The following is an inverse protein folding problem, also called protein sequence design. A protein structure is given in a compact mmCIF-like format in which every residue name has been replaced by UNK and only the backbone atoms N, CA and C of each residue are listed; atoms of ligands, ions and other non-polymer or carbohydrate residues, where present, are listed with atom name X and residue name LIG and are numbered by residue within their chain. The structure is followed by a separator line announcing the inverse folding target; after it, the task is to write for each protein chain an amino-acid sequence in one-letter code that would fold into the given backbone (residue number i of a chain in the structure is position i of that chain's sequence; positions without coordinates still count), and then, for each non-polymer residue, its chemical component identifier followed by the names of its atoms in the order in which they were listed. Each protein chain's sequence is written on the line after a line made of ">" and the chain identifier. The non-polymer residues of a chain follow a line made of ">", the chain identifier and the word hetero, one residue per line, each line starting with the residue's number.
data_IF_407197164927
#
_entry.id   IF_407197164927
#
_cell.length_a   1.000
_cell.length_b   1.000
_cell.length_c   1.000
_cell.angle_alpha   90.00
_cell.angle_beta   90.00
_cell.angle_gamma   90.00
#
_symmetry.space_group_name_H-M   'P 1'
#
loop_
_entity.id
_entity.type
_entity.pdbx_description
1 polymer ?
#
# COMPACT_ATOMS: atom_id res chain seq x y z
N UNK A 1 -41.38 7.84 -10.46
CA UNK A 1 -40.80 7.48 -11.43
C UNK A 1 -41.09 6.82 -12.58
N UNK A 2 -40.59 7.01 -13.99
CA UNK A 2 -40.98 6.90 -14.75
C UNK A 2 -40.32 5.15 -15.39
N UNK A 3 -40.88 3.94 -16.00
CA UNK A 3 -40.25 2.72 -16.22
C UNK A 3 -38.63 3.09 -16.70
N UNK A 4 -38.54 3.79 -17.57
CA UNK A 4 -37.30 4.69 -17.76
C UNK A 4 -36.18 5.33 -16.70
N UNK A 5 -36.93 5.57 -16.01
CA UNK A 5 -35.41 6.01 -14.74
C UNK A 5 -35.54 4.48 -13.96
N UNK A 6 -36.26 4.20 -13.51
CA UNK A 6 -36.05 2.91 -13.12
C UNK A 6 -35.17 1.77 -14.09
N UNK A 7 -35.16 1.79 -15.36
CA UNK A 7 -34.34 0.51 -16.31
C UNK A 7 -32.95 1.26 -16.52
N UNK A 8 -32.86 2.80 -16.42
CA UNK A 8 -31.59 3.19 -16.70
C UNK A 8 -30.73 3.65 -14.96
N UNK A 9 -31.61 3.54 -13.75
CA UNK A 9 -31.39 3.21 -12.62
C UNK A 9 -30.29 1.65 -12.15
N UNK A 10 -31.29 0.76 -12.10
CA UNK A 10 -30.81 -1.09 -12.92
C UNK A 10 -29.59 -0.72 -13.34
N UNK A 11 -29.61 -0.43 -14.52
CA UNK A 11 -28.44 -0.40 -15.77
C UNK A 11 -26.82 -0.03 -14.84
N UNK A 12 -27.45 1.42 -13.95
CA UNK A 12 -25.82 1.92 -13.75
C UNK A 12 -25.56 1.25 -12.52
N UNK A 13 -26.64 0.56 -11.35
CA UNK A 13 -26.15 -0.06 -10.45
C UNK A 13 -25.49 -1.63 -10.86
N UNK A 14 -25.68 -2.23 -11.98
CA UNK A 14 -25.61 -3.39 -12.52
C UNK A 14 -23.80 -3.00 -13.02
N UNK A 15 -23.65 -1.68 -13.67
CA UNK A 15 -22.39 -1.34 -13.84
C UNK A 15 -21.48 -1.20 -12.78
N UNK A 16 -21.98 -0.35 -11.98
CA UNK A 16 -21.18 0.01 -10.62
C UNK A 16 -20.37 -1.18 -10.10
N UNK A 17 -21.42 -2.28 -9.48
CA UNK A 17 -21.37 -3.81 -9.20
C UNK A 17 -19.99 -4.62 -10.01
N UNK A 18 -20.36 -4.00 -11.31
CA UNK A 18 -18.98 -4.70 -11.93
C UNK A 18 -17.89 -4.26 -11.86
N UNK A 19 -17.40 -2.86 -11.76
CA UNK A 19 -16.67 -1.88 -11.37
C UNK A 19 -15.98 -2.21 -10.33
N UNK A 20 -16.96 -2.85 -9.77
CA UNK A 20 -16.27 -2.70 -7.73
C UNK A 20 -15.82 -4.40 -7.71
N UNK A 21 -16.84 -5.25 -8.51
CA UNK A 21 -16.09 -6.60 -8.75
C UNK A 21 -14.88 -6.49 -9.77
N UNK A 22 -14.56 -6.02 -10.21
CA UNK A 22 -13.02 -5.72 -11.23
C UNK A 22 -12.21 -5.33 -10.57
N UNK A 23 -12.44 -4.16 -9.42
CA UNK A 23 -11.49 -3.46 -8.61
C UNK A 23 -10.91 -4.30 -7.58
N UNK A 24 -12.28 -5.30 -6.94
CA UNK A 24 -11.64 -6.22 -5.86
C UNK A 24 -10.85 -7.35 -6.39
N UNK A 25 -11.30 -8.37 -7.88
CA UNK A 25 -11.28 -9.13 -7.95
C UNK A 25 -10.59 -9.43 -9.71
N UNK A 26 -10.30 -8.39 -9.88
CA UNK A 26 -10.14 -8.37 -11.63
C UNK A 26 -8.71 -8.78 -11.53
N UNK A 27 -7.99 -9.21 -12.77
CA UNK A 27 -6.98 -10.11 -13.50
C UNK A 27 -5.83 -8.88 -12.97
N UNK A 28 -5.21 -9.29 -11.72
CA UNK A 28 -3.89 -8.17 -11.37
C UNK A 28 -4.21 -7.44 -10.26
N UNK A 29 -5.28 -7.57 -9.59
CA UNK A 29 -5.61 -6.57 -8.51
C UNK A 29 -5.06 -7.26 -6.76
N UNK A 30 -5.11 -8.38 -6.76
CA UNK A 30 -4.17 -8.84 -6.14
C UNK A 30 -2.55 -9.22 -6.56
N UNK A 31 -1.87 -8.79 -7.68
CA UNK A 31 -0.80 -8.92 -8.02
C UNK A 31 -0.54 -7.64 -7.97
N UNK A 32 -0.79 -6.49 -7.92
CA UNK A 32 -0.93 -5.06 -7.62
C UNK A 32 -1.24 -4.35 -5.91
N UNK A 33 -1.64 -5.27 -5.58
CA UNK A 33 -1.54 -5.57 -4.07
C UNK A 33 -0.53 -5.50 -3.51
N UNK A 34 -0.16 -7.13 -3.83
CA UNK A 34 1.02 -7.57 -3.23
C UNK A 34 2.54 -7.05 -3.62
N UNK A 35 2.61 -6.32 -4.89
CA UNK A 35 3.43 -5.36 -5.32
C UNK A 35 3.44 -3.69 -4.64
N UNK A 36 2.20 -3.30 -3.92
CA UNK A 36 2.26 -2.80 -3.23
C UNK A 36 2.74 -2.64 -1.42
N UNK A 37 2.74 -4.35 -1.20
CA UNK A 37 2.31 -4.29 -0.39
C UNK A 37 4.32 -4.41 0.54
N UNK A 38 4.99 -5.51 -0.68
CA UNK A 38 5.83 -5.67 -0.72
C UNK A 38 7.17 -4.05 -0.67
N UNK A 39 6.23 -2.96 -2.05
CA UNK A 39 7.18 -2.06 -1.84
C UNK A 39 7.18 -1.41 -0.41
N UNK A 40 6.31 -0.98 0.11
CA UNK A 40 6.20 -0.40 1.55
C UNK A 40 6.85 -0.86 2.53
N UNK A 41 6.85 -2.72 2.64
CA UNK A 41 7.38 -3.14 3.61
C UNK A 41 8.81 -3.06 3.15
N UNK A 42 9.44 -2.94 2.03
CA UNK A 42 11.04 -2.98 1.43
C UNK A 42 11.31 -1.65 2.17
N UNK A 43 10.45 -0.57 1.30
CA UNK A 43 10.43 1.09 2.04
C UNK A 43 10.66 0.95 3.85
N UNK A 44 10.15 0.44 4.39
CA UNK A 44 9.63 0.57 5.80
C UNK A 44 11.50 -0.36 6.64
N UNK A 45 11.61 -1.15 5.80
CA UNK A 45 12.63 -1.74 5.85
C UNK A 45 13.94 -1.00 5.98
N UNK A 46 14.33 -0.71 5.03
CA UNK A 46 15.27 0.14 4.44
C UNK A 46 15.60 1.47 5.45
N UNK A 47 13.96 2.19 5.85
CA UNK A 47 14.05 3.45 6.93
C UNK A 47 14.62 2.94 7.65
N UNK A 48 14.29 2.16 8.69
CA UNK A 48 14.45 1.52 9.56
C UNK A 48 15.53 0.48 10.18
N UNK A 49 16.31 0.16 9.31
CA UNK A 49 17.93 -0.81 8.73
C UNK A 49 18.72 0.31 8.71
N UNK A 50 17.81 1.23 8.11
CA UNK A 50 19.32 2.74 7.84
C UNK A 50 19.40 3.41 8.88
N UNK A 51 18.18 3.63 9.75
CA UNK A 51 18.22 4.51 10.51
C UNK A 51 19.19 3.66 11.73
N UNK A 52 18.84 2.49 12.30
CA UNK A 52 19.69 1.45 12.86
C UNK A 52 21.06 2.07 12.98
N UNK A 53 21.20 1.72 11.73
CA UNK A 53 23.07 1.75 11.67
C UNK A 53 23.73 2.65 11.73
N UNK A 54 23.03 4.28 11.19
CA UNK A 54 23.58 5.74 11.62
C UNK A 54 23.65 5.59 13.49
N UNK A 55 22.56 5.20 13.91
CA UNK A 55 21.80 5.72 14.93
C UNK A 55 23.63 4.40 16.16
N UNK A 56 23.46 3.29 15.53
CA UNK A 56 24.68 2.53 16.08
C UNK A 56 26.55 3.06 15.76
N UNK A 57 26.55 3.42 14.67
CA UNK A 57 27.11 4.48 14.21
C UNK A 57 27.99 5.76 15.14
N UNK A 58 26.47 6.38 15.26
CA UNK A 58 26.84 7.63 16.00
C UNK A 58 27.32 7.26 17.87
N UNK A 59 26.24 6.25 18.25
CA UNK A 59 26.70 5.75 19.29
C UNK A 59 27.90 5.44 19.46
N UNK A 60 28.69 4.37 18.75
CA UNK A 60 29.68 4.17 18.86
C UNK A 60 30.50 4.99 18.36
N UNK A 61 30.61 5.98 18.04
CA UNK A 61 31.43 7.29 18.04
C UNK A 61 31.35 8.31 19.23
N UNK A 62 30.30 8.33 19.57
CA UNK A 62 30.54 9.35 20.82
C UNK A 62 30.79 8.74 22.41
N UNK A 63 30.49 7.23 22.44
CA UNK A 63 30.65 6.76 23.74
C UNK A 63 32.36 5.94 23.09
N UNK A 64 32.55 5.79 22.40
CA UNK A 64 34.28 5.72 21.95
C UNK A 64 35.24 6.59 22.13
N UNK A 65 34.69 7.98 22.19
CA UNK A 65 35.68 9.27 22.12
C UNK A 65 35.60 9.44 23.60
N UNK A 66 34.78 8.97 24.56
CA UNK A 66 34.46 8.98 26.05
C UNK A 66 35.58 8.04 26.73
N UNK A 67 36.29 7.13 26.74
CA UNK A 67 36.91 5.71 26.55
C UNK A 67 38.47 6.18 26.29
N UNK A 68 38.82 7.37 25.70
CA UNK A 68 40.77 7.69 25.61
C UNK A 68 40.82 9.09 26.20
#
# INVERSE_FOLDING_TARGET
>A
MSIKEQTVRELKTKVEEIEDFIAENGVGSRYLSKAEKMQRDLNIGLVLGGATIVAGAAAWALLGRNNG
#
